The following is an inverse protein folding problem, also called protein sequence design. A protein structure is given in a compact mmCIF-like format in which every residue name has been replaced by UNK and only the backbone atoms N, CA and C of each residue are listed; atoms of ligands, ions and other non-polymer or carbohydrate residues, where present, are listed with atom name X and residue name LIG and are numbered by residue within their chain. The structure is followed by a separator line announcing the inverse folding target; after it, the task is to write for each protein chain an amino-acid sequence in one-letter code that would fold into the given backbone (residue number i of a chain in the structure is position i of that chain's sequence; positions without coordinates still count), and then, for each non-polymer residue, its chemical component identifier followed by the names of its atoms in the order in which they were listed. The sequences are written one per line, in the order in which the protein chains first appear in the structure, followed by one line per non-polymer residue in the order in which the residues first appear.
data_IF_339760544126
#
_entry.id   IF_339760544126
#
_cell.length_a   1.000
_cell.length_b   1.000
_cell.length_c   1.000
_cell.angle_alpha   90.00
_cell.angle_beta   90.00
_cell.angle_gamma   90.00
#
_symmetry.space_group_name_H-M   'P 1'
#
loop_
_entity.id
_entity.type
_entity.pdbx_description
1 polymer ?
#
# COMPACT_ATOMS: atom_id res chain seq x y z
N UNK A 1 3.84 -18.68 -14.78
CA UNK A 1 2.34 -18.63 -14.06
C UNK A 1 2.24 -16.84 -13.76
N UNK A 2 0.94 -16.63 -13.85
CA UNK A 2 0.20 -15.37 -13.97
C UNK A 2 0.36 -14.37 -12.46
N UNK A 3 0.78 -13.29 -12.95
CA UNK A 3 0.44 -12.50 -11.72
C UNK A 3 -0.33 -12.95 -10.13
N UNK A 4 -1.59 -12.47 -11.05
CA UNK A 4 -2.77 -12.54 -11.00
C UNK A 4 -2.49 -14.42 -9.48
N UNK A 5 -2.22 -15.33 -10.08
CA UNK A 5 -2.28 -16.55 -9.16
C UNK A 5 -1.37 -16.79 -7.97
N UNK A 6 -0.10 -15.55 -8.24
CA UNK A 6 1.08 -15.55 -7.03
C UNK A 6 0.00 -15.41 -5.91
N UNK A 7 0.68 -16.43 -5.14
CA UNK A 7 0.55 -16.40 -3.13
C UNK A 7 0.32 -15.21 -2.95
N UNK A 8 1.43 -14.11 -3.44
CA UNK A 8 1.35 -12.85 -3.07
C UNK A 8 0.64 -12.08 -3.39
N UNK A 9 -0.02 -12.47 -5.12
CA UNK A 9 -1.21 -11.27 -5.33
C UNK A 9 -2.12 -11.64 -4.32
N UNK A 10 -2.45 -13.12 -4.27
CA UNK A 10 -3.57 -13.59 -3.37
C UNK A 10 -3.65 -12.82 -1.74
N UNK A 11 -1.69 -12.33 -1.19
CA UNK A 11 -1.98 -12.07 -0.19
C UNK A 11 -2.31 -10.52 0.13
N UNK A 12 -1.58 -10.01 -0.94
CA UNK A 12 -2.35 -8.30 -1.63
C UNK A 12 -3.90 -8.59 -1.08
N UNK A 13 -4.53 -8.87 -1.85
CA UNK A 13 -5.84 -8.91 -1.89
C UNK A 13 -6.21 -9.44 -0.16
N UNK A 14 -5.94 -10.26 0.58
CA UNK A 14 -6.24 -10.72 1.91
C UNK A 14 -5.74 -9.44 3.05
N UNK A 15 -4.98 -8.57 2.66
CA UNK A 15 -4.28 -7.86 3.52
C UNK A 15 -5.07 -6.74 3.32
N UNK A 16 -5.05 -6.12 2.35
CA UNK A 16 -6.52 -5.12 1.70
C UNK A 16 -7.93 -5.17 1.92
N UNK A 17 -8.21 -6.70 2.25
CA UNK A 17 -9.82 -6.53 2.81
C UNK A 17 -9.12 -6.32 4.08
N UNK A 18 -7.95 -6.58 4.89
CA UNK A 18 -8.27 -6.31 6.42
C UNK A 18 -8.03 -4.72 6.57
N UNK A 19 -7.14 -4.08 5.63
CA UNK A 19 -7.18 -2.67 5.90
C UNK A 19 -8.47 -2.04 5.92
N UNK A 20 -9.13 -2.30 4.79
CA UNK A 20 -10.82 -1.89 4.38
C UNK A 20 -11.57 -2.51 5.73
N UNK A 21 -11.18 -3.28 6.63
CA UNK A 21 -12.18 -3.52 7.63
C UNK A 21 -12.19 -2.43 9.09
N UNK A 22 -10.94 -2.25 9.12
CA UNK A 22 -9.92 -1.09 9.76
C UNK A 22 -10.70 0.05 9.37
N UNK A 23 -10.68 0.95 8.46
CA UNK A 23 -10.78 2.11 8.02
C UNK A 23 -12.52 2.05 7.88
N UNK A 24 -13.16 1.10 7.89
CA UNK A 24 -14.69 1.17 7.88
C UNK A 24 -15.31 1.08 9.24
N UNK A 25 -14.42 1.57 10.65
CA UNK A 25 -14.86 1.61 11.54
C UNK A 25 -14.94 3.51 12.42
N UNK A 26 -15.55 3.37 12.89
CA UNK A 26 -15.57 4.57 13.11
C UNK A 26 -15.26 4.81 14.93
N UNK A 27 -14.55 6.19 15.28
CA UNK A 27 -14.01 6.50 16.60
C UNK A 27 -13.12 5.06 17.40
N UNK A 28 -12.15 5.25 16.48
CA UNK A 28 -11.34 3.58 16.91
C UNK A 28 -11.00 4.06 18.42
N UNK A 29 -10.31 3.52 19.06
CA UNK A 29 -9.99 3.25 20.49
C UNK A 29 -8.48 3.36 20.20
N UNK A 30 -7.54 3.59 20.85
CA UNK A 30 -6.09 3.33 20.81
C UNK A 30 -5.21 2.20 20.69
N UNK A 31 -6.05 1.23 21.05
CA UNK A 31 -5.57 -0.43 20.85
C UNK A 31 -6.08 -0.82 19.26
N UNK A 32 -6.84 0.05 18.61
CA UNK A 32 -7.87 -0.22 17.47
C UNK A 32 -7.27 0.57 16.20
N UNK A 33 -6.86 1.51 16.83
CA UNK A 33 -5.67 2.97 16.20
C UNK A 33 -4.37 2.06 15.59
N UNK A 34 -3.75 1.01 16.40
CA UNK A 34 -2.45 0.80 16.61
C UNK A 34 -2.96 -0.20 15.41
N UNK A 35 -3.74 -1.26 16.05
CA UNK A 35 -4.13 -1.89 14.78
C UNK A 35 -4.42 -1.58 12.73
N UNK A 36 -4.85 -0.22 13.17
CA UNK A 36 -5.21 -0.13 11.55
C UNK A 36 -4.05 0.53 11.39
N UNK A 37 -2.99 1.36 12.15
CA UNK A 37 -1.52 1.56 11.75
C UNK A 37 -0.46 0.17 11.20
N UNK A 38 -0.58 -0.64 12.07
CA UNK A 38 -0.32 -2.11 11.11
C UNK A 38 -0.97 -2.49 10.17
N UNK A 39 -2.33 -2.58 9.90
CA UNK A 39 -2.97 -3.08 9.02
C UNK A 39 -2.39 -2.42 7.76
N UNK A 40 -1.91 -0.71 7.50
CA UNK A 40 -1.21 -0.61 6.60
C UNK A 40 -0.20 -0.87 6.47
N UNK A 41 0.75 -0.82 7.13
CA UNK A 41 2.41 -1.27 7.22
C UNK A 41 2.29 -2.70 6.44
N UNK A 42 1.79 -3.56 6.65
CA UNK A 42 1.59 -5.56 6.30
C UNK A 42 1.45 -4.78 4.60
N UNK A 43 0.02 -4.08 4.59
CA UNK A 43 -0.48 -3.74 3.36
C UNK A 43 0.12 -3.43 2.27
N UNK A 44 0.62 -2.27 2.64
CA UNK A 44 1.71 -1.42 1.53
C UNK A 44 3.02 -2.62 1.54
N UNK A 45 3.36 -3.02 2.42
CA UNK A 45 4.62 -4.01 2.01
C UNK A 45 4.36 -5.01 1.30
N UNK A 46 3.27 -5.46 1.23
CA UNK A 46 2.95 -6.77 0.16
C UNK A 46 2.70 -5.74 -0.60
N UNK A 47 1.92 -4.85 -0.85
CA UNK A 47 1.55 -4.19 -2.39
C UNK A 47 2.50 -3.38 -2.99
N UNK A 48 4.05 -3.05 -2.42
CA UNK A 48 5.17 -2.96 -2.97
C UNK A 48 5.74 -4.31 -3.80
N UNK A 49 5.70 -4.98 -3.15
CA UNK A 49 6.37 -6.12 -3.87
C UNK A 49 5.77 -6.90 -4.63
N UNK A 50 4.60 -6.66 -4.92
CA UNK A 50 3.62 -6.97 -6.20
C UNK A 50 3.70 -6.15 -7.09
N UNK A 51 3.97 -4.94 -7.02
CA UNK A 51 4.22 -3.89 -8.21
C UNK A 51 5.48 -4.24 -8.44
N UNK A 52 6.71 -4.73 -7.58
CA UNK A 52 7.77 -5.02 -8.26
C UNK A 52 7.66 -6.28 -8.86
N UNK A 53 7.01 -7.33 -8.58
CA UNK A 53 6.85 -8.44 -9.64
C UNK A 53 6.07 -8.22 -10.54
N UNK A 54 5.16 -7.34 -10.65
CA UNK A 54 4.61 -6.93 -12.22
C UNK A 54 5.54 -6.19 -12.55
N UNK A 55 5.93 -5.01 -12.44
CA UNK A 55 7.45 -4.61 -13.30
C UNK A 55 8.01 -5.70 -13.75
N UNK A 56 8.55 -7.20 -12.86
CA UNK A 56 9.59 -7.74 -13.60
C UNK A 56 8.77 -8.83 -14.32
N UNK A 57 7.50 -9.14 -14.30
CA UNK A 57 6.98 -10.15 -15.34
C UNK A 57 6.10 -9.51 -16.42
N UNK A 58 5.84 -8.02 -16.25
CA UNK A 58 5.29 -7.48 -17.58
C UNK A 58 6.04 -6.84 -18.40
N UNK A 59 7.28 -6.00 -18.10
CA UNK A 59 8.01 -5.04 -18.05
C UNK A 59 9.73 -5.58 -18.12
N UNK A 60 10.46 -6.34 -17.53
CA UNK A 60 11.53 -7.18 -17.47
C UNK A 60 12.12 -6.18 -16.59
N UNK A 61 11.98 -5.42 -15.91
CA UNK A 61 12.35 -4.35 -14.79
C UNK A 61 12.37 -5.26 -13.29
N UNK A 62 13.62 -5.36 -13.30
CA UNK A 62 14.29 -5.85 -11.77
C UNK A 62 14.94 -4.65 -10.82
N UNK A 63 12.96 -3.97 -9.77
CA UNK A 63 13.71 -2.31 -8.88
C UNK A 63 13.60 -3.31 -7.77
N UNK A 64 14.49 -2.41 -6.69
CA UNK A 64 15.00 -3.33 -5.62
C UNK A 64 14.06 -2.08 -4.37
N UNK A 65 13.68 -1.07 -4.72
CA UNK A 65 12.89 -0.19 -3.34
C UNK A 65 11.55 0.07 -3.81
N UNK A 66 10.86 0.45 -2.62
CA UNK A 66 9.50 1.30 -2.80
C UNK A 66 8.91 2.44 -3.48
N UNK A 67 9.72 3.39 -3.18
CA UNK A 67 10.00 4.54 -4.01
C UNK A 67 10.44 3.90 -5.31
N UNK A 68 11.34 3.17 -5.74
CA UNK A 68 11.92 3.30 -7.50
C UNK A 68 10.84 2.52 -8.21
N UNK A 69 10.17 1.01 -7.61
CA UNK A 69 8.72 0.51 -7.83
C UNK A 69 7.49 1.48 -8.00
N UNK A 70 7.41 2.90 -7.80
CA UNK A 70 6.02 3.83 -7.66
C UNK A 70 6.89 4.60 -8.76
N UNK A 71 7.94 4.40 -9.01
CA UNK A 71 8.30 5.61 -10.09
C UNK A 71 8.42 4.89 -11.73
N UNK A 72 8.46 3.63 -11.57
CA UNK A 72 8.19 2.74 -12.46
C UNK A 72 6.94 2.84 -13.12
N UNK A 73 6.02 2.31 -12.10
CA UNK A 73 4.54 2.10 -12.01
C UNK A 73 4.09 3.30 -12.88
N UNK A 74 4.43 4.56 -12.39
CA UNK A 74 4.39 6.09 -12.99
C UNK A 74 4.80 5.65 -14.53
N UNK A 75 6.13 5.04 -15.33
CA UNK A 75 6.29 5.03 -16.21
C UNK A 75 5.67 4.16 -17.30
N UNK A 76 5.17 3.20 -16.70
CA UNK A 76 4.48 2.18 -17.56
C UNK A 76 2.87 2.66 -17.54
N UNK A 77 2.52 3.94 -16.85
CA UNK A 77 0.98 3.92 -16.58
C UNK A 77 -0.13 3.24 -15.87
N UNK A 78 0.61 2.70 -15.15
CA UNK A 78 -0.14 2.78 -13.83
C UNK A 78 -0.73 3.41 -13.08
N UNK A 79 0.31 4.02 -12.53
CA UNK A 79 0.08 5.98 -11.82
C UNK A 79 0.16 6.74 -12.65
N UNK A 80 -0.85 7.91 -12.28
CA UNK A 80 -1.12 8.90 -12.48
C UNK A 80 0.35 9.56 -11.87
N UNK A 81 0.31 11.16 -12.00
CA UNK A 81 1.12 11.88 -11.47
C UNK A 81 0.78 12.37 -10.16
N UNK A 82 -0.33 12.44 -9.63
CA UNK A 82 -0.88 12.79 -8.50
C UNK A 82 -0.93 11.36 -7.75
N UNK A 83 -1.38 10.02 -8.20
CA UNK A 83 -0.96 9.26 -7.58
C UNK A 83 0.49 8.31 -7.37
N UNK A 84 0.91 9.25 -8.03
CA UNK A 84 2.24 8.53 -8.05
C UNK A 84 2.75 9.89 -6.58
N UNK A 85 2.42 11.20 -6.60
CA UNK A 85 2.69 11.77 -5.03
C UNK A 85 2.10 11.01 -4.06
N UNK A 86 1.20 10.72 -4.29
CA UNK A 86 -0.09 10.20 -3.08
C UNK A 86 1.25 8.59 -2.68
N UNK A 87 1.65 7.96 -3.33
CA UNK A 87 2.24 6.69 -3.19
C UNK A 87 2.93 6.51 -2.89
N UNK A 88 4.15 8.04 -3.33
CA UNK A 88 5.29 8.06 -2.48
C UNK A 88 5.01 8.93 -1.18
N UNK A 89 4.26 9.47 -0.59
CA UNK A 89 3.83 10.04 0.43
C UNK A 89 3.42 8.54 1.46
N UNK A 90 3.13 7.56 0.66
CA UNK A 90 2.57 6.55 1.61
C UNK A 90 3.92 5.34 1.57
N UNK A 91 5.23 5.91 1.13
CA UNK A 91 6.34 5.27 1.48
C UNK A 91 6.70 5.45 2.81
N UNK A 92 7.03 6.92 2.67
CA UNK A 92 7.33 7.98 3.51
C UNK A 92 6.50 7.69 4.76
N UNK A 93 5.28 7.28 5.33
CA UNK A 93 4.55 6.86 6.35
C UNK A 93 4.14 5.52 6.84
N UNK A 94 4.57 4.98 6.13
CA UNK A 94 5.10 3.69 6.07
C UNK A 94 6.59 3.84 7.23
N UNK A 95 7.28 4.61 6.73
CA UNK A 95 8.55 4.55 7.53
C UNK A 95 8.30 5.23 8.87
N UNK A 96 7.26 6.01 8.89
CA UNK A 96 6.70 6.29 10.71
C UNK A 96 6.18 5.43 11.75
N UNK A 97 5.95 4.25 10.72
CA UNK A 97 4.93 3.55 11.48
C UNK A 97 5.83 2.74 12.85
N UNK A 98 6.61 2.73 12.88
CA UNK A 98 8.01 2.53 13.93
C UNK A 98 7.97 3.52 14.67
N UNK A 99 7.85 4.38 14.36
CA UNK A 99 7.11 5.57 15.71
C UNK A 99 6.26 5.97 16.23
N UNK A 100 5.15 5.05 16.27
CA UNK A 100 3.65 5.66 16.41
C UNK A 100 3.61 5.51 18.22
N UNK A 101 4.61 4.95 19.21
CA UNK A 101 4.65 5.35 20.38
C UNK A 101 4.22 6.54 20.92
N UNK A 102 4.92 7.90 20.16
CA UNK A 102 4.14 8.82 19.94
C UNK A 102 2.45 9.07 19.80
N UNK A 103 2.07 9.32 20.51
CA UNK A 103 0.11 9.06 20.44
C UNK A 103 -0.03 10.36 19.70
N UNK A 104 0.19 11.22 19.15
CA UNK A 104 -0.18 12.69 18.22
C UNK A 104 0.27 11.94 16.89
N UNK A 105 1.47 11.45 17.04
CA UNK A 105 1.64 11.01 15.70
C UNK A 105 1.29 9.63 15.10
N UNK A 106 0.49 9.00 15.94
CA UNK A 106 -0.23 7.83 15.62
C UNK A 106 -1.58 8.27 15.46
N UNK A 107 -1.98 9.18 15.86
CA UNK A 107 -3.63 10.13 15.54
C UNK A 107 -3.16 10.62 13.93
N UNK A 108 -2.20 11.15 13.97
CA UNK A 108 -2.16 12.10 12.75
C UNK A 108 -1.60 11.20 11.67
N UNK A 109 -0.93 9.82 11.92
CA UNK A 109 -0.69 8.91 10.54
C UNK A 109 -2.15 8.17 10.19
N UNK A 110 -3.22 7.54 11.36
CA UNK A 110 -4.32 6.78 11.18
C UNK A 110 -5.42 7.72 10.87
N UNK A 111 -5.28 9.08 10.10
CA UNK A 111 -6.15 10.02 9.43
C UNK A 111 -5.53 10.13 8.56
N UNK A 112 -4.48 10.17 7.87
CA UNK A 112 -3.78 10.06 6.46
C UNK A 112 -4.28 8.21 5.85
N UNK A 113 -3.68 7.36 6.53
CA UNK A 113 -4.30 6.35 6.15
C UNK A 113 -6.00 5.48 5.94
N UNK A 114 -6.57 6.64 6.12
CA UNK A 114 -8.36 6.85 5.59
C UNK A 114 -8.32 7.53 4.08
N UNK A 115 -6.76 7.86 3.66
CA UNK A 115 -6.79 8.87 2.25
C UNK A 115 -6.11 7.90 1.09
N UNK A 116 -5.52 6.76 1.70
CA UNK A 116 -4.85 5.80 1.33
C UNK A 116 -5.49 4.21 0.70
N UNK A 117 -6.23 3.92 1.44
CA UNK A 117 -7.04 3.07 1.30
C UNK A 117 -7.52 2.75 -0.14
N UNK A 118 -8.04 3.85 -0.83
CA UNK A 118 -8.82 3.84 -1.99
C UNK A 118 -7.63 3.85 -3.25
N UNK A 119 -6.86 4.40 -3.62
CA UNK A 119 -5.33 4.05 -4.00
C UNK A 119 -5.00 2.57 -3.81
N UNK A 120 -4.28 2.32 -2.64
CA UNK A 120 -4.41 1.19 -2.38
C UNK A 120 -5.18 -0.42 -3.03
N UNK A 121 -6.44 0.20 -3.40
CA UNK A 121 -7.55 -0.96 -3.74
C UNK A 121 -7.01 -0.53 -5.20
N UNK A 122 -7.50 0.69 -5.63
CA UNK A 122 -6.79 0.62 -7.50
C UNK A 122 -5.55 0.47 -7.70
N UNK A 123 -4.89 0.42 -7.04
CA UNK A 123 -3.38 0.19 -7.46
C UNK A 123 -3.20 -1.90 -7.80
N UNK A 124 -3.90 -2.68 -6.58
CA UNK A 124 -4.46 -3.57 -7.09
C UNK A 124 -4.97 -3.82 -8.29
N UNK A 125 -6.24 -3.56 -8.09
CA UNK A 125 -7.14 -3.59 -9.30
C UNK A 125 -6.23 -3.24 -11.18
N UNK A 126 -5.23 -2.02 -10.95
CA UNK A 126 -5.09 -1.38 -12.32
C UNK A 126 -4.38 -2.93 -12.98
N UNK A 127 -3.58 -3.84 -11.33
CA UNK A 127 -2.41 -4.72 -11.41
C UNK A 127 -3.11 -6.13 -11.90
N UNK A 128 -4.16 -5.79 -11.48
CA UNK A 128 -5.43 -7.20 -12.00
C UNK A 128 -5.86 -7.05 -13.54
N UNK A 129 -6.06 -6.03 -13.78
CA UNK A 129 -6.65 -6.06 -15.14
C UNK A 129 -5.61 -5.63 -16.43
N UNK A 130 -4.78 -5.17 -16.35
CA UNK A 130 -3.31 -4.94 -17.23
C UNK A 130 -2.63 -6.44 -17.46
#
# INVERSE_FOLDING_TARGET
MELIDSKRFQGAARALARLHEAVSMDNLSEIERDGLIQRFEFCFEIMWKCGKDYLYDREGLDVASPKKVIRCLREVGIFSDVETEQALKMVDDRNLTAHTYDEEMAKELAERIYSYEPLLHDWYRKMADS
#
